data_IF_429283908151
#
_entry.id   IF_429283908151
#
_cell.length_a   1.000
_cell.length_b   1.000
_cell.length_c   1.000
_cell.angle_alpha   90.00
_cell.angle_beta   90.00
_cell.angle_gamma   90.00
#
_symmetry.space_group_name_H-M   'P 1'
#
loop_
_entity.id
_entity.type
_entity.pdbx_description
1 polymer ?
#
# COMPACT_ATOMS: atom_id res chain seq x y z
N UNK A 1 70.81 -47.67 54.36
CA UNK A 1 70.50 -46.89 55.21
C UNK A 1 69.85 -45.52 53.91
N UNK A 2 68.69 -44.53 54.53
CA UNK A 2 67.80 -43.67 53.92
C UNK A 2 67.52 -43.05 52.59
N UNK A 3 67.20 -42.31 51.74
CA UNK A 3 67.10 -41.33 51.16
C UNK A 3 67.59 -41.40 49.51
N UNK A 4 66.24 -40.70 48.85
CA UNK A 4 64.91 -39.58 49.14
C UNK A 4 63.87 -40.03 48.15
N UNK A 5 63.12 -39.03 48.01
CA UNK A 5 61.41 -39.26 47.44
C UNK A 5 61.74 -38.10 46.37
N UNK A 6 61.11 -38.15 45.38
CA UNK A 6 60.80 -37.31 43.87
C UNK A 6 60.52 -35.93 44.35
N UNK A 7 60.70 -35.26 43.10
CA UNK A 7 60.65 -33.81 43.15
C UNK A 7 60.30 -33.65 41.33
N UNK A 8 59.51 -32.95 40.86
CA UNK A 8 59.15 -32.68 39.93
C UNK A 8 59.67 -31.30 39.37
N UNK A 9 60.17 -31.11 38.28
CA UNK A 9 60.49 -29.45 37.66
C UNK A 9 59.13 -28.59 37.43
N UNK A 10 59.70 -27.63 37.16
CA UNK A 10 58.78 -26.42 37.00
C UNK A 10 58.06 -26.18 36.14
N UNK A 11 56.48 -25.96 35.85
CA UNK A 11 55.60 -25.19 34.81
C UNK A 11 55.78 -24.15 34.63
N UNK A 12 56.33 -23.87 33.47
CA UNK A 12 56.03 -22.26 32.76
C UNK A 12 54.94 -21.76 32.11
N UNK A 13 54.10 -21.28 33.09
CA UNK A 13 52.81 -20.47 32.16
C UNK A 13 52.85 -19.48 31.50
N UNK A 14 52.27 -19.56 30.22
CA UNK A 14 52.34 -18.31 29.62
C UNK A 14 50.76 -17.71 29.22
N UNK A 15 50.00 -16.65 29.62
CA UNK A 15 48.61 -16.45 29.68
C UNK A 15 48.60 -16.10 28.33
N UNK A 16 47.51 -15.97 27.30
CA UNK A 16 47.81 -15.03 26.28
C UNK A 16 46.15 -14.43 26.43
N UNK A 17 46.18 -12.98 25.96
CA UNK A 17 45.06 -12.11 25.95
C UNK A 17 44.72 -11.98 24.51
N UNK A 18 43.67 -11.86 24.26
CA UNK A 18 43.03 -11.36 22.87
C UNK A 18 41.97 -10.50 22.83
N UNK A 19 41.98 -9.39 22.97
CA UNK A 19 42.10 -7.66 23.11
C UNK A 19 40.42 -7.65 21.17
N UNK A 20 39.55 -8.08 21.30
CA UNK A 20 38.45 -7.74 20.89
C UNK A 20 37.69 -6.30 20.58
N UNK A 21 37.69 -5.23 19.53
CA UNK A 21 36.99 -4.15 20.08
C UNK A 21 35.61 -4.18 19.16
N UNK A 22 34.45 -3.84 19.64
CA UNK A 22 33.11 -3.79 19.09
C UNK A 22 32.16 -2.66 19.74
N UNK A 23 31.85 -1.63 19.20
CA UNK A 23 31.40 -0.46 19.58
C UNK A 23 30.95 0.04 21.13
N UNK A 24 32.44 0.44 21.37
CA UNK A 24 32.78 1.55 22.66
C UNK A 24 32.88 0.45 24.03
N UNK A 25 32.71 -0.64 23.94
CA UNK A 25 33.06 -1.44 25.30
C UNK A 25 33.91 -2.14 25.37
N UNK A 26 35.03 -2.34 26.27
CA UNK A 26 35.94 -3.54 26.26
C UNK A 26 35.44 -4.57 27.04
N UNK A 27 36.10 -5.58 26.60
CA UNK A 27 35.38 -7.05 27.51
C UNK A 27 37.12 -8.09 27.55
N UNK A 28 36.87 -7.99 28.41
CA UNK A 28 38.37 -9.13 28.92
C UNK A 28 37.80 -10.38 29.18
N UNK A 29 38.19 -11.22 28.48
CA UNK A 29 37.47 -12.74 28.61
C UNK A 29 38.90 -13.35 29.47
N UNK A 30 39.10 -13.96 30.40
CA UNK A 30 40.22 -14.70 30.85
C UNK A 30 39.57 -16.47 30.38
N UNK A 31 40.40 -17.31 29.66
CA UNK A 31 40.05 -18.49 29.95
C UNK A 31 41.30 -19.39 30.34
N UNK A 32 41.01 -19.65 32.03
CA UNK A 32 41.59 -20.32 32.40
C UNK A 32 42.48 -21.67 31.34
N UNK A 33 43.71 -22.02 31.95
CA UNK A 33 44.58 -23.36 30.42
C UNK A 33 43.96 -24.79 30.97
N UNK A 34 44.20 -25.29 29.51
CA UNK A 34 43.37 -26.92 29.64
C UNK A 34 44.73 -27.20 29.24
N UNK A 35 45.24 -28.60 29.67
CA UNK A 35 46.57 -29.16 29.69
C UNK A 35 46.43 -30.11 28.06
N UNK A 36 47.52 -30.30 27.19
CA UNK A 36 47.98 -30.95 25.96
C UNK A 36 47.57 -32.70 26.37
N UNK A 37 46.73 -33.19 25.97
CA UNK A 37 46.06 -34.69 25.37
C UNK A 37 45.07 -35.13 25.19
N UNK A 38 44.66 -35.00 24.01
CA UNK A 38 43.48 -35.32 23.20
C UNK A 38 43.02 -35.16 22.05
N UNK A 39 44.03 -34.66 21.06
CA UNK A 39 44.16 -34.65 19.71
C UNK A 39 43.62 -35.89 18.89
N UNK A 40 42.19 -35.81 18.62
CA UNK A 40 41.76 -37.01 17.60
C UNK A 40 40.72 -37.53 17.61
N UNK A 41 39.77 -37.08 18.08
CA UNK A 41 38.43 -36.91 17.88
C UNK A 41 36.99 -36.16 18.07
N UNK A 42 37.30 -34.45 17.30
CA UNK A 42 36.17 -33.36 17.13
C UNK A 42 36.85 -33.42 15.50
N UNK A 43 37.01 -33.68 14.27
CA UNK A 43 36.93 -33.18 13.08
C UNK A 43 35.98 -33.55 12.11
N UNK A 44 34.86 -34.21 13.01
CA UNK A 44 33.23 -34.66 11.60
C UNK A 44 32.48 -34.06 12.80
N UNK A 45 32.28 -33.31 13.88
CA UNK A 45 31.09 -32.44 14.21
C UNK A 45 31.20 -30.53 13.84
N UNK A 46 32.43 -30.36 13.23
CA UNK A 46 32.40 -29.25 12.99
C UNK A 46 31.75 -28.65 11.74
N UNK A 47 31.47 -29.85 10.95
CA UNK A 47 31.26 -29.62 9.12
C UNK A 47 29.89 -29.94 9.23
N UNK A 48 28.97 -30.13 9.83
CA UNK A 48 27.51 -29.82 9.58
C UNK A 48 26.83 -29.15 10.40
N UNK A 49 27.24 -28.38 11.14
CA UNK A 49 26.65 -26.67 11.46
C UNK A 49 27.14 -25.66 10.71
N UNK A 50 27.76 -25.93 10.05
CA UNK A 50 27.70 -24.74 8.46
C UNK A 50 27.27 -24.74 7.35
N UNK A 51 26.00 -25.73 7.19
CA UNK A 51 25.04 -25.82 6.12
C UNK A 51 23.85 -25.36 6.64
N UNK A 52 23.33 -24.59 8.16
CA UNK A 52 22.20 -24.42 8.42
C UNK A 52 22.07 -23.12 8.65
N UNK A 53 22.69 -21.75 8.33
CA UNK A 53 22.37 -20.76 8.08
C UNK A 53 22.14 -19.50 6.77
N UNK A 54 21.37 -20.03 5.85
CA UNK A 54 20.57 -19.03 5.52
C UNK A 54 19.84 -18.32 6.28
N UNK A 55 20.20 -16.84 6.77
CA UNK A 55 19.98 -16.09 7.12
C UNK A 55 19.01 -15.78 6.31
N UNK A 56 17.56 -15.60 6.14
CA UNK A 56 16.91 -14.22 5.71
C UNK A 56 17.69 -12.93 5.97
N UNK A 57 18.25 -12.57 5.33
CA UNK A 57 18.61 -11.63 5.17
C UNK A 57 17.25 -10.59 5.22
N UNK A 58 17.11 -10.52 6.47
CA UNK A 58 15.27 -9.56 7.00
C UNK A 58 16.55 -8.04 6.44
N UNK A 59 15.83 -7.64 5.61
CA UNK A 59 16.31 -6.16 5.38
C UNK A 59 15.34 -5.62 6.12
N UNK A 60 15.72 -5.30 7.36
CA UNK A 60 15.16 -3.80 8.28
C UNK A 60 15.12 -2.62 7.36
N UNK A 61 13.94 -2.70 6.25
CA UNK A 61 13.48 -1.28 6.14
C UNK A 61 13.44 -0.18 7.25
N UNK A 62 14.00 1.04 7.01
CA UNK A 62 13.96 1.81 7.37
C UNK A 62 13.05 2.96 7.07
N UNK A 63 11.84 2.58 7.82
CA UNK A 63 10.57 3.72 7.19
C UNK A 63 10.85 4.54 8.15
N UNK A 64 11.34 5.52 7.72
CA UNK A 64 11.77 6.89 8.47
C UNK A 64 10.23 7.99 7.78
N UNK A 65 9.31 8.05 8.69
CA UNK A 65 8.83 9.09 8.88
C UNK A 65 9.50 10.05 10.19
N UNK A 66 8.99 11.45 10.07
CA UNK A 66 9.91 12.26 11.11
C UNK A 66 9.62 11.93 12.72
N UNK A 67 8.33 11.49 13.25
CA UNK A 67 8.16 10.63 14.70
C UNK A 67 7.90 9.05 13.85
N UNK A 68 8.32 7.76 14.61
CA UNK A 68 8.24 6.31 14.24
C UNK A 68 6.69 6.11 14.69
N UNK A 69 5.69 6.90 14.41
CA UNK A 69 4.34 7.22 14.45
C UNK A 69 3.71 6.22 13.38
N UNK A 70 4.31 6.29 12.05
CA UNK A 70 3.27 5.84 10.98
C UNK A 70 4.03 4.31 10.97
N UNK A 71 5.24 3.76 11.04
CA UNK A 71 5.61 2.37 11.07
C UNK A 71 4.98 1.28 12.03
N UNK A 72 4.20 2.29 13.24
CA UNK A 72 4.13 1.43 14.45
C UNK A 72 2.20 0.59 14.55
N UNK A 73 1.98 2.13 13.41
CA UNK A 73 0.41 1.58 12.84
C UNK A 73 0.37 0.68 11.73
N UNK A 74 1.63 0.20 10.97
CA UNK A 74 1.70 -1.07 10.28
C UNK A 74 1.23 -2.37 10.61
N UNK A 75 0.34 -2.84 10.11
CA UNK A 75 -0.26 -4.19 9.89
C UNK A 75 0.91 -4.88 9.79
N UNK A 76 0.38 -6.28 10.27
CA UNK A 76 1.57 -7.75 9.41
C UNK A 76 1.13 -7.95 8.07
N UNK A 77 0.27 -7.41 7.86
CA UNK A 77 -0.33 -8.24 6.10
C UNK A 77 0.46 -6.45 5.45
N UNK A 78 0.40 -5.19 5.86
CA UNK A 78 1.21 -3.85 5.25
C UNK A 78 2.19 -4.41 4.57
N UNK A 79 3.24 -4.77 6.19
CA UNK A 79 4.53 -5.15 6.22
C UNK A 79 4.71 -6.05 5.21
N UNK A 80 3.82 -7.31 4.71
CA UNK A 80 4.04 -8.08 3.98
C UNK A 80 4.21 -7.50 2.24
N UNK A 81 3.42 -6.34 2.22
CA UNK A 81 2.63 -5.97 0.99
C UNK A 81 4.04 -5.32 0.76
N UNK A 82 4.63 -4.44 1.78
CA UNK A 82 5.53 -3.56 1.53
C UNK A 82 6.94 -4.07 0.87
N UNK A 83 6.93 -5.52 1.42
CA UNK A 83 8.03 -6.31 0.99
C UNK A 83 8.23 -6.75 -0.41
N UNK A 84 6.76 -6.54 -1.43
CA UNK A 84 6.75 -7.10 -2.53
C UNK A 84 6.55 -5.53 -3.16
N UNK A 85 7.05 -4.40 -2.68
CA UNK A 85 7.25 -3.29 -3.78
C UNK A 85 7.83 -3.61 -4.86
N UNK A 86 7.57 -3.08 -6.27
CA UNK A 86 7.65 -2.97 -7.45
C UNK A 86 9.03 -2.30 -7.50
N UNK A 87 8.99 -0.87 -6.60
CA UNK A 87 9.95 0.19 -7.20
C UNK A 87 11.53 -0.29 -6.10
N UNK A 88 12.22 0.52 -6.61
CA UNK A 88 13.99 0.82 -6.17
C UNK A 88 13.93 1.19 -4.84
N UNK A 89 12.80 1.69 -4.31
CA UNK A 89 12.76 1.72 -2.75
C UNK A 89 11.41 1.38 -2.37
N UNK A 90 11.21 0.94 -1.30
CA UNK A 90 10.02 0.54 -0.09
C UNK A 90 9.10 1.93 0.03
N UNK A 91 10.04 2.68 0.22
CA UNK A 91 9.27 4.21 0.80
C UNK A 91 8.70 4.55 -0.51
N UNK A 92 8.61 4.41 -2.18
CA UNK A 92 7.99 4.82 -3.19
C UNK A 92 6.63 3.56 -3.02
N UNK A 93 6.55 3.04 -1.93
CA UNK A 93 5.23 2.29 -2.46
C UNK A 93 4.37 2.77 -0.99
N UNK A 94 4.70 3.76 -0.42
CA UNK A 94 4.57 4.18 0.60
C UNK A 94 3.37 5.47 0.52
N UNK A 95 2.23 5.80 1.31
CA UNK A 95 1.15 7.14 -0.15
C UNK A 95 1.66 8.14 0.42
N UNK A 96 1.55 9.21 -0.79
CA UNK A 96 2.86 10.47 -1.40
C UNK A 96 2.13 11.17 -0.04
N UNK A 97 3.11 11.72 0.80
CA UNK A 97 3.05 12.92 1.91
C UNK A 97 2.60 14.02 0.77
N UNK A 98 1.95 15.34 1.73
CA UNK A 98 2.12 16.68 0.83
C UNK A 98 2.12 17.75 2.46
N UNK A 99 2.15 16.65 3.63
CA UNK A 99 2.26 17.43 5.00
C UNK A 99 3.81 18.37 5.03
N UNK A 100 3.42 19.62 4.68
CA UNK A 100 5.07 20.35 4.67
C UNK A 100 5.32 20.94 3.32
N UNK A 101 4.35 20.43 2.39
CA UNK A 101 4.81 20.85 0.97
C UNK A 101 3.81 22.60 0.86
N UNK A 102 4.88 23.19 -0.51
CA UNK A 102 4.18 23.92 -0.25
C UNK A 102 2.57 24.22 -0.90
N UNK A 103 1.44 24.87 -0.86
CA UNK A 103 0.32 24.94 -1.41
C UNK A 103 0.36 25.11 -3.14
N UNK A 104 0.22 23.77 -3.87
CA UNK A 104 0.45 24.23 -4.90
C UNK A 104 -1.03 24.18 -5.85
N UNK A 105 -1.54 24.31 -7.19
CA UNK A 105 -2.71 24.02 -7.98
C UNK A 105 -2.43 22.62 -8.29
N UNK A 106 -3.90 22.09 -8.04
CA UNK A 106 -4.13 20.54 -8.37
C UNK A 106 -3.89 20.54 -9.85
N UNK A 107 -3.01 19.44 -10.59
CA UNK A 107 -3.59 18.84 -11.76
C UNK A 107 -3.61 17.76 -11.84
N UNK A 108 -4.63 17.56 -11.98
CA UNK A 108 -5.27 16.19 -12.17
C UNK A 108 -5.32 15.33 -13.80
N UNK A 109 -4.45 14.73 -14.17
CA UNK A 109 -4.39 13.83 -15.24
C UNK A 109 -4.78 11.98 -15.51
N UNK A 110 -6.06 12.12 -16.41
CA UNK A 110 -6.29 11.10 -16.55
C UNK A 110 -5.89 10.26 -17.36
N UNK A 111 -4.70 8.88 -16.90
CA UNK A 111 -3.89 8.35 -17.96
C UNK A 111 -4.53 7.20 -18.44
N UNK A 112 -5.27 7.40 -19.47
CA UNK A 112 -5.91 5.61 -20.05
C UNK A 112 -5.34 5.17 -21.14
N UNK A 113 -3.99 5.20 -21.19
CA UNK A 113 -2.85 4.64 -22.16
C UNK A 113 -2.47 3.89 -21.26
N UNK A 114 -2.30 2.52 -21.71
CA UNK A 114 -1.70 0.79 -21.41
C UNK A 114 -0.27 1.27 -22.06
N UNK A 115 0.42 2.42 -22.73
CA UNK A 115 1.50 2.38 -23.08
C UNK A 115 2.75 3.16 -21.96
N UNK A 116 3.84 3.64 -22.96
CA UNK A 116 4.25 4.82 -22.72
C UNK A 116 4.72 5.71 -22.73
N UNK A 117 3.57 6.36 -22.94
CA UNK A 117 3.38 7.96 -23.33
C UNK A 117 3.19 8.62 -22.27
N UNK A 118 3.02 8.09 -20.56
CA UNK A 118 3.48 8.72 -19.79
C UNK A 118 4.42 9.09 -19.07
N UNK A 119 5.52 8.90 -20.02
CA UNK A 119 7.46 9.40 -19.47
C UNK A 119 7.15 10.76 -20.36
N UNK A 120 6.16 11.01 -21.26
CA UNK A 120 6.16 12.53 -21.62
C UNK A 120 5.25 13.37 -20.98
N UNK A 121 4.83 13.09 -19.57
CA UNK A 121 3.75 14.34 -18.75
C UNK A 121 4.52 14.89 -18.30
N UNK A 122 4.06 15.85 -18.00
CA UNK A 122 4.67 16.99 -17.03
C UNK A 122 4.62 17.01 -15.79
N UNK A 123 6.08 16.16 -15.22
CA UNK A 123 6.03 15.67 -14.18
C UNK A 123 6.29 16.82 -12.76
N UNK A 124 6.51 17.77 -13.36
CA UNK A 124 6.56 19.12 -12.53
C UNK A 124 5.13 19.69 -12.23
N UNK A 125 4.88 19.43 -12.90
CA UNK A 125 3.23 20.23 -12.78
C UNK A 125 1.81 19.69 -12.30
N UNK A 126 2.00 18.33 -12.41
CA UNK A 126 1.00 16.89 -12.23
C UNK A 126 1.05 16.91 -10.73
N UNK A 127 -0.05 16.67 -9.95
CA UNK A 127 -0.24 16.32 -8.64
C UNK A 127 -0.76 15.13 -8.33
N UNK A 128 -2.04 14.31 -9.32
CA UNK A 128 -2.40 12.89 -9.33
C UNK A 128 -2.39 12.38 -10.87
N UNK A 129 -2.33 11.39 -10.79
CA UNK A 129 -2.75 10.34 -12.31
C UNK A 129 -3.30 9.54 -12.19
N UNK A 130 -4.82 9.99 -12.63
CA UNK A 130 -5.73 8.79 -12.45
C UNK A 130 -5.85 7.56 -13.63
N UNK A 131 -6.42 6.28 -12.98
CA UNK A 131 -6.74 5.35 -13.89
C UNK A 131 -5.31 4.27 -14.42
N UNK A 132 -4.05 4.11 -14.38
CA UNK A 132 -3.07 3.61 -14.63
C UNK A 132 -2.91 2.53 -13.50
N UNK A 133 -2.66 1.58 -13.57
CA UNK A 133 -2.00 0.51 -12.31
C UNK A 133 0.01 0.05 -13.12
N UNK A 134 0.26 0.66 -14.24
CA UNK A 134 1.47 0.68 -14.56
C UNK A 134 2.51 0.56 -13.46
N UNK A 135 3.24 -0.19 -12.78
CA UNK A 135 4.08 -0.15 -11.83
C UNK A 135 5.24 0.77 -11.90
N UNK A 136 5.85 0.93 -13.26
CA UNK A 136 7.12 1.96 -13.65
C UNK A 136 6.03 3.26 -13.42
N UNK A 137 5.32 3.53 -13.95
CA UNK A 137 4.46 4.50 -13.64
C UNK A 137 4.45 4.94 -12.45
N UNK A 138 3.50 4.43 -11.77
CA UNK A 138 3.37 4.47 -9.95
C UNK A 138 4.63 4.71 -9.55
N UNK A 139 6.01 3.87 -9.38
CA UNK A 139 6.98 4.24 -8.93
C UNK A 139 7.99 5.74 -9.50
N UNK A 140 7.63 6.00 -10.55
CA UNK A 140 8.12 7.68 -11.44
C UNK A 140 7.55 8.30 -10.56
N UNK A 141 5.73 8.37 -10.49
CA UNK A 141 5.11 9.54 -10.13
C UNK A 141 5.42 9.49 -8.73
N UNK A 142 5.50 8.57 -7.84
CA UNK A 142 5.95 8.59 -6.15
C UNK A 142 7.19 9.68 -5.84
N UNK A 143 8.34 8.86 -6.82
CA UNK A 143 9.35 9.77 -7.14
C UNK A 143 9.61 11.07 -7.12
N UNK A 144 8.59 11.39 -8.19
CA UNK A 144 8.51 12.61 -8.01
C UNK A 144 6.89 13.43 -7.04
N UNK A 145 6.65 12.92 -6.09
CA UNK A 145 5.41 13.32 -5.71
C UNK A 145 4.16 13.26 -5.69
N UNK A 146 4.16 13.10 -7.11
CA UNK A 146 2.36 13.01 -7.71
C UNK A 146 1.87 11.66 -7.13
N UNK A 147 0.34 11.46 -6.96
CA UNK A 147 -0.11 10.71 -6.55
C UNK A 147 -0.65 9.66 -7.60
N UNK A 148 -1.30 8.38 -7.31
CA UNK A 148 -1.90 7.92 -8.26
C UNK A 148 -3.06 6.95 -7.80
N UNK A 149 -4.62 7.41 -8.64
CA UNK A 149 -5.46 6.92 -8.02
C UNK A 149 -6.28 5.91 -9.39
N UNK A 150 -6.52 5.00 -8.37
CA UNK A 150 -7.30 3.77 -9.15
C UNK A 150 -8.86 4.25 -9.63
N UNK A 151 -9.16 3.53 -10.60
CA UNK A 151 -10.47 3.68 -10.80
C UNK A 151 -11.75 2.58 -10.45
N UNK A 152 -12.24 3.52 -9.56
CA UNK A 152 -13.25 1.85 -9.29
C UNK A 152 -14.59 1.99 -8.83
N UNK A 153 -15.64 1.64 -9.91
CA UNK A 153 -17.02 2.26 -10.10
C UNK A 153 -17.88 1.36 -9.21
N UNK A 154 -19.05 1.89 -8.63
CA UNK A 154 -20.20 0.76 -8.74
C UNK A 154 -20.92 0.77 -9.68
N UNK A 155 -21.13 -0.45 -10.32
CA UNK A 155 -21.60 -0.65 -11.82
C UNK A 155 -23.04 -0.86 -11.46
N UNK A 156 -23.44 -1.58 -10.64
CA UNK A 156 -24.88 -2.14 -10.48
C UNK A 156 -25.47 -1.47 -9.59
N UNK A 157 -26.25 0.14 -9.91
CA UNK A 157 -26.64 1.25 -9.42
C UNK A 157 -28.02 0.51 -8.63
N UNK A 158 -28.58 -0.44 -8.93
CA UNK A 158 -29.76 -1.11 -8.42
C UNK A 158 -29.55 -1.57 -6.86
N UNK A 159 -28.40 -2.13 -6.52
CA UNK A 159 -27.86 -2.22 -5.66
C UNK A 159 -27.36 -1.28 -4.55
N UNK A 160 -27.24 -0.10 -5.26
CA UNK A 160 -26.35 1.24 -4.53
C UNK A 160 -27.03 1.26 -2.91
N UNK A 161 -28.43 1.33 -2.91
CA UNK A 161 -29.04 1.24 -1.57
C UNK A 161 -29.28 -0.02 -0.79
N UNK A 162 -28.42 -0.77 -1.34
CA UNK A 162 -28.56 -2.17 -0.53
C UNK A 162 -26.91 -2.45 0.60
N UNK A 163 -27.07 -2.09 1.72
CA UNK A 163 -25.93 -1.62 2.84
C UNK A 163 -24.90 -2.83 2.38
N UNK A 164 -25.38 -3.97 2.04
CA UNK A 164 -24.40 -5.22 2.69
C UNK A 164 -23.42 -5.13 0.85
N UNK A 165 -24.27 -4.45 -0.63
CA UNK A 165 -23.62 -4.52 -1.47
C UNK A 165 -22.58 -3.56 -1.29
N UNK A 166 -22.69 -2.04 -1.09
CA UNK A 166 -21.68 -1.63 -0.96
C UNK A 166 -20.56 -1.83 0.52
N UNK A 167 -20.77 -2.58 1.03
CA UNK A 167 -19.87 -3.10 1.95
C UNK A 167 -18.93 -3.82 1.01
N UNK A 168 -19.63 -5.04 0.68
CA UNK A 168 -18.59 -5.72 -0.56
C UNK A 168 -17.70 -5.29 -1.14
N UNK A 169 -17.98 -4.06 -1.82
CA UNK A 169 -17.53 -3.30 -2.77
C UNK A 169 -16.79 -2.22 -1.84
N UNK A 170 -16.52 -1.60 -0.98
CA UNK A 170 -15.44 -1.02 -0.21
C UNK A 170 -14.48 -1.82 0.26
N UNK A 171 -14.50 -3.23 1.34
CA UNK A 171 -13.55 -3.74 1.65
C UNK A 171 -14.18 -5.50 1.60
N UNK A 172 -13.11 -5.70 1.97
CA UNK A 172 -13.18 -7.54 1.90
C UNK A 172 -13.81 -7.87 2.66
N UNK A 173 -15.06 -8.28 2.56
CA UNK A 173 -15.88 -9.26 3.45
C UNK A 173 -15.65 -10.93 2.43
N UNK A 174 -15.02 -11.35 4.08
CA UNK A 174 -14.68 -13.13 3.27
C UNK A 174 -16.01 -13.46 4.33
N UNK A 175 -17.08 -14.37 3.68
CA UNK A 175 -18.57 -14.89 4.20
C UNK A 175 -17.64 -16.23 3.79
N UNK A 176 -17.70 -17.29 4.86
CA UNK A 176 -17.32 -18.51 5.03
C UNK A 176 -18.50 -19.10 5.43
N UNK A 177 -18.72 -19.64 4.08
CA UNK A 177 -20.15 -20.51 4.12
C UNK A 177 -20.33 -22.07 4.54
N UNK A 178 -20.90 -22.24 5.71
CA UNK A 178 -20.98 -23.62 7.01
C UNK A 178 -21.32 -24.96 6.09
N UNK A 179 -21.46 -24.99 4.99
CA UNK A 179 -21.85 -25.92 3.97
C UNK A 179 -21.31 -26.56 3.01
N UNK A 180 -20.21 -26.82 3.62
CA UNK A 180 -19.44 -28.31 2.66
C UNK A 180 -17.70 -28.44 3.42
N UNK A 181 -17.76 -29.25 4.73
CA UNK A 181 -16.42 -29.07 5.67
C UNK A 181 -16.08 -30.53 5.27
N UNK A 182 -16.42 -30.90 3.50
CA UNK A 182 -15.85 -32.27 3.72
C UNK A 182 -14.75 -32.05 2.52
N UNK A 183 -13.74 -30.93 1.48
CA UNK A 183 -13.38 -31.13 0.93
C UNK A 183 -12.55 -29.81 1.38
N UNK A 184 -11.93 -29.21 2.60
CA UNK A 184 -11.00 -28.52 2.96
C UNK A 184 -9.94 -29.38 3.57
N UNK A 185 -8.69 -29.82 3.10
CA UNK A 185 -7.82 -30.21 3.67
C UNK A 185 -6.56 -28.71 4.16
N UNK A 186 -6.06 -28.70 5.71
CA UNK A 186 -5.55 -27.78 6.14
C UNK A 186 -6.30 -26.54 6.65
N UNK A 187 -5.53 -25.48 7.42
CA UNK A 187 -6.20 -24.67 8.17
C UNK A 187 -6.25 -23.48 7.95
N UNK A 188 -6.28 -23.15 6.11
CA UNK A 188 -6.71 -21.83 5.46
C UNK A 188 -7.86 -21.94 4.36
N UNK A 189 -8.62 -21.30 4.36
CA UNK A 189 -9.26 -21.14 3.20
C UNK A 189 -10.39 -21.99 2.73
N UNK A 190 -11.71 -22.06 3.75
CA UNK A 190 -12.94 -22.22 3.49
C UNK A 190 -13.95 -20.95 3.39
N UNK A 191 -13.69 -19.83 3.09
CA UNK A 191 -14.24 -18.77 2.79
C UNK A 191 -13.76 -18.16 1.65
N UNK A 192 -15.63 -18.02 0.78
CA UNK A 192 -14.99 -17.05 -0.47
C UNK A 192 -15.10 -15.19 -0.02
N UNK A 193 -13.95 -14.82 -0.06
CA UNK A 193 -13.59 -13.54 -0.04
C UNK A 193 -13.72 -12.82 -1.83
N UNK A 194 -14.31 -11.54 -1.34
CA UNK A 194 -14.18 -11.12 -2.61
C UNK A 194 -12.72 -10.11 -2.73
N UNK A 195 -11.86 -10.48 -3.50
CA UNK A 195 -10.47 -9.83 -2.95
C UNK A 195 -10.50 -8.22 -4.02
N UNK A 196 -11.38 -7.98 -5.06
CA UNK A 196 -11.65 -6.70 -5.88
C UNK A 196 -12.16 -5.67 -5.00
N UNK A 197 -11.88 -5.03 -4.00
CA UNK A 197 -12.64 -4.57 -3.30
C UNK A 197 -12.03 -2.54 -3.35
N UNK A 198 -12.46 -1.88 -3.31
CA UNK A 198 -11.66 -0.72 -3.35
C UNK A 198 -10.65 -0.48 -2.71
N UNK A 199 -11.23 -0.87 -1.15
CA UNK A 199 -9.59 -0.67 -0.51
C UNK A 199 -8.49 -1.77 -1.11
N UNK A 200 -8.72 -2.68 -1.13
CA UNK A 200 -8.12 -3.78 -2.03
C UNK A 200 -7.19 -3.26 -3.08
N UNK A 201 -8.29 -2.96 -4.06
CA UNK A 201 -7.46 -1.97 -5.22
C UNK A 201 -6.34 -0.80 -5.15
N UNK A 202 -6.44 -0.26 -3.68
CA UNK A 202 -6.04 0.36 -3.28
C UNK A 202 -4.64 0.04 -2.73
N UNK A 203 -4.43 -0.91 -1.91
CA UNK A 203 -3.66 -0.75 -1.45
C UNK A 203 -2.57 -2.28 -2.10
N UNK A 204 -2.93 -3.35 -2.69
CA UNK A 204 -1.90 -3.50 -3.47
C UNK A 204 -1.61 -3.08 -5.30
N UNK A 205 -2.40 -1.86 -5.26
CA UNK A 205 -1.25 -1.16 -6.13
C UNK A 205 -0.72 -0.20 -6.05
N UNK A 206 -0.78 -0.13 -4.89
CA UNK A 206 0.56 1.34 -4.01
C UNK A 206 -0.29 2.24 -4.15
N UNK A 207 -1.44 2.42 -4.48
CA UNK A 207 -2.19 3.82 -5.00
C UNK A 207 -2.63 4.46 -3.60
N UNK A 208 -2.55 6.03 -4.11
CA UNK A 208 -3.08 6.70 -3.45
C UNK A 208 -4.66 7.47 -3.12
N UNK A 209 -5.24 6.38 -3.69
CA UNK A 209 -6.57 6.66 -3.71
C UNK A 209 -7.49 6.26 -4.88
N UNK A 210 -8.16 6.74 -4.96
CA UNK A 210 -9.45 6.20 -6.11
C UNK A 210 -10.24 7.39 -6.01
N UNK A 211 -10.55 7.24 -8.02
CA UNK A 211 -11.42 8.01 -8.51
C UNK A 211 -12.46 7.44 -9.24
N UNK A 212 -13.53 8.17 -9.04
CA UNK A 212 -15.14 7.04 -9.37
C UNK A 212 -15.63 7.83 -10.40
N UNK A 213 -15.88 7.31 -11.56
CA UNK A 213 -16.72 7.75 -12.43
C UNK A 213 -17.72 6.91 -13.27
N UNK A 214 -18.91 6.53 -12.17
CA UNK A 214 -19.96 5.65 -12.74
C UNK A 214 -20.76 5.74 -14.01
N UNK A 215 -20.85 7.29 -14.29
CA UNK A 215 -21.62 7.93 -15.51
C UNK A 215 -23.30 7.58 -15.66
N UNK A 216 -23.63 6.55 -14.84
CA UNK A 216 -25.15 6.31 -14.70
C UNK A 216 -26.72 7.06 -14.42
N UNK A 217 -27.54 7.07 -14.99
CA UNK A 217 -28.62 7.55 -14.63
C UNK A 217 -28.94 7.26 -13.30
N UNK A 218 -28.97 8.40 -12.51
CA UNK A 218 -29.32 7.85 -10.91
C UNK A 218 -30.54 9.14 -10.81
N UNK A 219 -31.38 8.96 -9.79
CA UNK A 219 -32.31 9.50 -9.45
C UNK A 219 -32.86 9.40 -7.88
N UNK A 220 -33.73 10.24 -7.46
CA UNK A 220 -34.40 9.90 -5.93
C UNK A 220 -33.57 9.39 -5.25
N UNK A 221 -34.41 8.44 -4.38
CA UNK A 221 -33.41 7.89 -3.46
C UNK A 221 -32.19 7.03 -3.83
N UNK A 222 -31.97 6.40 -5.30
CA UNK A 222 -31.00 5.83 -5.45
C UNK A 222 -29.29 7.03 -5.32
N UNK A 223 -30.71 8.37 -6.00
CA UNK A 223 -29.11 9.02 -5.67
C UNK A 223 -28.28 9.25 -4.51
N UNK A 224 -29.37 10.28 -3.67
CA UNK A 224 -28.61 9.63 -1.96
C UNK A 224 -28.12 8.38 -1.85
N UNK A 225 -28.30 7.67 -2.06
CA UNK A 225 -27.70 6.24 -1.43
C UNK A 225 -26.06 6.54 -2.26
N UNK A 226 -25.63 6.66 -3.37
CA UNK A 226 -24.66 7.46 -3.86
C UNK A 226 -23.56 8.15 -2.90
N UNK A 227 -24.24 8.94 -2.33
CA UNK A 227 -23.21 9.91 -1.46
C UNK A 227 -23.47 8.99 0.30
N UNK A 228 -24.18 7.86 0.19
CA UNK A 228 -23.82 7.26 1.51
C UNK A 228 -22.44 6.23 1.00
N UNK A 229 -22.44 5.31 -0.06
CA UNK A 229 -21.36 4.60 -0.62
C UNK A 229 -20.22 5.60 -0.58
N UNK A 230 -19.98 6.61 -1.04
CA UNK A 230 -19.02 7.47 -0.85
C UNK A 230 -18.10 8.11 0.65
N UNK A 231 -19.31 8.41 1.23
CA UNK A 231 -19.58 8.28 2.79
C UNK A 231 -18.65 7.36 3.69
N UNK A 232 -19.13 6.08 3.34
CA UNK A 232 -18.84 4.98 3.86
C UNK A 232 -17.50 4.50 3.77
N UNK A 233 -16.94 4.59 2.30
CA UNK A 233 -15.65 4.33 1.61
C UNK A 233 -15.20 5.47 2.54
N UNK A 234 -14.91 6.39 2.76
CA UNK A 234 -14.30 7.85 3.22
C UNK A 234 -14.18 7.07 5.19
N UNK A 235 -15.13 6.85 5.73
CA UNK A 235 -14.95 6.12 6.86
C UNK A 235 -14.45 5.28 6.74
N UNK A 236 -14.40 3.81 5.74
CA UNK A 236 -13.69 2.50 6.00
C UNK A 236 -11.58 3.06 5.62
N UNK A 237 -12.16 3.97 4.98
CA UNK A 237 -10.19 4.05 4.77
C UNK A 237 -9.62 4.71 5.70
N UNK A 238 -9.99 5.27 6.41
CA UNK A 238 -9.67 6.36 7.57
C UNK A 238 -9.26 5.67 8.77
N UNK A 239 -9.92 4.30 8.65
CA UNK A 239 -9.13 3.54 9.68
C UNK A 239 -7.60 2.79 8.93
N UNK A 240 -7.45 2.70 8.42
CA UNK A 240 -6.24 1.88 8.19
C UNK A 240 -5.19 2.90 7.91
N UNK A 241 -3.41 2.55 7.89
CA UNK A 241 -2.55 3.47 8.24
C UNK A 241 -2.31 3.56 6.41
N UNK A 242 -1.91 2.78 6.03
CA UNK A 242 -1.95 2.78 4.63
C UNK A 242 -2.99 3.92 4.08
N UNK A 243 -4.40 3.63 3.77
CA UNK A 243 -5.17 4.58 3.28
C UNK A 243 -6.02 6.00 3.91
N UNK A 244 -5.59 6.14 5.51
CA UNK A 244 -6.34 6.90 5.97
C UNK A 244 -6.05 8.30 5.13
N UNK A 245 -5.15 8.69 4.66
CA UNK A 245 -5.10 10.08 3.79
C UNK A 245 -5.74 9.60 2.41
N UNK A 246 -6.27 8.84 1.95
CA UNK A 246 -6.20 8.34 0.21
C UNK A 246 -7.47 9.32 -0.26
N UNK A 247 -6.74 9.70 -1.08
CA UNK A 247 -7.60 10.54 -2.04
C UNK A 247 -8.56 9.68 -2.80
N UNK A 248 -9.61 10.42 -2.54
CA UNK A 248 -11.47 10.35 -3.59
C UNK A 248 -11.65 11.37 -4.42
N UNK A 249 -12.03 11.34 -5.16
CA UNK A 249 -12.24 11.92 -6.10
C UNK A 249 -13.59 11.28 -6.61
N UNK A 250 -14.39 12.14 -7.49
CA UNK A 250 -15.63 11.70 -7.85
C UNK A 250 -15.74 12.90 -8.93
N UNK A 251 -16.22 11.61 -10.35
CA UNK A 251 -17.07 12.70 -11.80
C UNK A 251 -17.98 12.79 -11.70
N UNK A 252 -18.46 14.06 -11.70
CA UNK A 252 -19.92 14.48 -11.94
C UNK A 252 -19.80 15.49 -13.38
N UNK A 253 -21.70 15.08 -13.84
CA UNK A 253 -21.57 15.66 -14.91
C UNK A 253 -21.27 17.22 -15.73
N UNK A 254 -21.54 17.76 -16.30
CA UNK A 254 -21.04 19.40 -16.32
C UNK A 254 -22.22 20.24 -15.53
N UNK A 255 -23.09 19.54 -15.18
CA UNK A 255 -24.14 20.43 -14.34
C UNK A 255 -24.98 19.43 -13.52
N UNK A 256 -25.59 19.72 -12.33
CA UNK A 256 -26.16 19.05 -11.30
C UNK A 256 -27.82 18.80 -12.19
N UNK A 257 -28.57 19.36 -12.72
CA UNK A 257 -29.62 19.92 -13.46
C UNK A 257 -30.50 18.29 -14.28
N UNK A 258 -29.73 16.97 -13.85
CA UNK A 258 -30.02 15.78 -14.29
C UNK A 258 -29.66 15.59 -15.56
N UNK A 259 -28.52 16.05 -16.48
CA UNK A 259 -27.92 15.61 -17.52
C UNK A 259 -27.96 14.01 -17.60
N UNK A 260 -28.17 13.73 -19.07
CA UNK A 260 -28.50 12.47 -19.28
C UNK A 260 -28.77 11.37 -17.98
N UNK A 261 -30.08 12.35 -17.16
CA UNK A 261 -30.52 11.50 -16.08
C UNK A 261 -29.77 11.33 -14.97
N UNK A 262 -28.53 11.94 -14.92
CA UNK A 262 -27.79 11.48 -13.92
C UNK A 262 -28.16 13.02 -12.77
N UNK A 263 -28.95 12.57 -11.67
CA UNK A 263 -28.98 13.87 -10.90
C UNK A 263 -28.39 13.40 -9.68
N UNK A 264 -27.06 13.48 -9.29
CA UNK A 264 -26.34 12.80 -8.32
C UNK A 264 -26.50 14.03 -7.26
N UNK A 265 -26.38 13.74 -6.06
CA UNK A 265 -26.07 14.45 -4.42
C UNK A 265 -24.86 15.56 -4.78
N UNK A 266 -24.73 16.51 -5.25
CA UNK A 266 -23.25 17.13 -5.15
C UNK A 266 -22.92 17.26 -4.45
N UNK A 267 -23.42 17.89 -3.12
CA UNK A 267 -23.14 18.61 -2.26
C UNK A 267 -22.47 17.63 -0.59
N UNK A 268 -23.44 16.34 -1.42
CA UNK A 268 -23.11 15.09 0.03
C UNK A 268 -22.12 14.43 -0.85
N UNK A 269 -21.76 14.70 -2.18
CA UNK A 269 -20.41 13.96 -2.47
C UNK A 269 -19.42 14.76 -1.89
N UNK A 270 -19.55 16.36 -2.70
CA UNK A 270 -18.41 17.36 -2.40
C UNK A 270 -17.98 17.21 -1.10
N UNK A 271 -18.79 17.08 0.28
CA UNK A 271 -19.06 16.48 1.65
C UNK A 271 -18.07 14.89 1.90
N UNK A 272 -18.22 14.48 0.96
CA UNK A 272 -17.53 12.80 1.07
C UNK A 272 -16.04 12.44 0.45
N UNK A 273 -16.05 13.42 -0.71
CA UNK A 273 -14.97 13.38 -2.02
C UNK A 273 -14.13 14.53 -1.48
N UNK A 274 -12.48 14.51 -2.11
CA UNK A 274 -11.34 15.69 -1.65
C UNK A 274 -11.79 16.98 -2.67
N UNK A 275 -12.34 16.37 -4.03
CA UNK A 275 -13.04 17.30 -4.45
C UNK A 275 -13.96 16.36 -5.91
N UNK A 276 -14.84 17.16 -6.84
CA UNK A 276 -15.28 16.67 -7.62
C UNK A 276 -14.69 17.00 -9.18
N UNK A 277 -14.78 16.09 -9.65
CA UNK A 277 -14.16 16.09 -11.42
C UNK A 277 -15.13 16.58 -12.11
N UNK A 278 -15.43 17.80 -12.26
CA UNK A 278 -16.45 18.15 -13.40
C UNK A 278 -16.16 17.99 -15.12
N UNK A 279 -17.01 17.08 -15.68
CA UNK A 279 -16.58 16.37 -17.08
C UNK A 279 -17.61 17.81 -17.77
N UNK A 280 -16.56 18.83 -17.74
CA UNK A 280 -17.35 20.14 -18.57
C UNK A 280 -16.54 19.76 -20.32
N UNK A 281 -16.16 18.58 -20.57
CA UNK A 281 -16.41 18.23 -22.19
C UNK A 281 -17.25 17.67 -22.95
N UNK A 282 -17.50 17.21 -24.27
CA UNK A 282 -18.49 16.60 -24.69
C UNK A 282 -19.79 17.14 -24.35
N UNK A 283 -19.94 18.46 -23.92
CA UNK A 283 -21.28 19.13 -23.37
C UNK A 283 -22.14 19.13 -24.53
N UNK A 284 -22.27 19.54 -25.88
CA UNK A 284 -23.22 19.08 -27.01
C UNK A 284 -23.39 17.78 -27.83
N UNK A 285 -22.91 16.89 -26.72
CA UNK A 285 -23.25 15.74 -27.65
C UNK A 285 -24.43 15.03 -26.67
N UNK A 286 -24.68 15.42 -25.43
CA UNK A 286 -25.81 15.12 -24.78
C UNK A 286 -26.95 16.10 -25.08
N UNK A 287 -27.17 16.96 -25.97
CA UNK A 287 -28.44 17.52 -26.15
C UNK A 287 -28.88 17.47 -27.01
N UNK A 288 -30.31 17.05 -27.76
CA UNK A 288 -30.94 16.55 -28.72
C UNK A 288 -32.11 17.20 -29.20
N UNK A 289 -32.19 18.55 -28.65
CA UNK A 289 -33.38 19.24 -29.00
C UNK A 289 -32.95 20.72 -30.32
N UNK A 290 -31.63 20.95 -30.00
CA UNK A 290 -31.26 21.95 -31.46
C UNK A 290 -30.09 21.16 -32.03
N UNK A 291 -29.60 20.38 -33.24
CA UNK A 291 -28.70 20.28 -34.11
C UNK A 291 -27.78 21.09 -34.62
N UNK A 292 -27.29 21.91 -33.80
CA UNK A 292 -26.56 23.10 -33.90
C UNK A 292 -25.25 22.77 -33.59
N UNK A 293 -24.18 22.78 -34.63
CA UNK A 293 -22.47 22.74 -33.94
C UNK A 293 -22.24 23.63 -33.10
N UNK A 294 -21.53 22.97 -32.36
CA UNK A 294 -21.11 23.62 -30.96
C UNK A 294 -19.53 23.47 -30.33
N UNK A 295 -19.30 24.11 -29.69
CA UNK A 295 -17.85 23.83 -28.76
C UNK A 295 -17.97 22.79 -27.94
N UNK A 296 -17.57 21.70 -27.68
CA UNK A 296 -16.81 20.86 -26.67
C UNK A 296 -16.91 20.96 -25.14
N UNK A 297 -16.24 22.14 -24.88
CA UNK A 297 -15.99 22.34 -23.65
C UNK A 297 -16.15 24.09 -23.58
N UNK A 298 -17.29 24.92 -23.96
CA UNK A 298 -17.26 25.89 -24.19
C UNK A 298 -17.21 26.72 -22.41
N UNK A 299 -16.24 27.71 -22.56
CA UNK A 299 -16.04 28.79 -21.19
C UNK A 299 -17.59 29.27 -20.92
N UNK A 300 -18.49 29.19 -21.36
CA UNK A 300 -19.55 29.74 -21.10
C UNK A 300 -20.97 29.43 -21.47
N UNK A 301 -22.04 28.74 -20.71
CA UNK A 301 -23.31 28.12 -21.02
C UNK A 301 -24.00 28.87 -20.81
#
# INVERSE_FOLDING_TARGET
MEGRKSRPPKDTFRSFSCVIRSSGTLYQIQIGGIRYEQAMQCLLVGLVLLAATTQCVSRSVSVYDAKGLFADRLTQEDRARLLKCPCSSASLCLPVDFAGKKTRKEIFAFSVATDDRWKQYDWEQLTTVAWNEDKELLCHAHSKGVKIVVKHNFDDVNQLCNVSARQEWIKVQCQCTSLRATACSAPIECCDCVLQTTYNMIVENYADGVNIDTEKPMHGETSKCLASLVHELRHELEQHALTQNAQITFDVPWAPRGVDGRYYPWSELAAASDFLFVMSYDMRSQIYDACVAGANSPWRW
#
